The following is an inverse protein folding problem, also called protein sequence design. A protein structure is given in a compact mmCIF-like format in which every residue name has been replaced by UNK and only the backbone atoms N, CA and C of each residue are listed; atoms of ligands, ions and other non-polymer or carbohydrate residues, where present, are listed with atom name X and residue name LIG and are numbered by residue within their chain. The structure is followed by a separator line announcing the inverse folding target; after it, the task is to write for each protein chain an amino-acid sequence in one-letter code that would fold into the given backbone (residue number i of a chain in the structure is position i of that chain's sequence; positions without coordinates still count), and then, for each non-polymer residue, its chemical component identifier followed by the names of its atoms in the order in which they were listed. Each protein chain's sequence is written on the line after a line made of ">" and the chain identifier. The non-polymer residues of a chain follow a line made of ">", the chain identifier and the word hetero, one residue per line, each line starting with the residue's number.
data_IF_834071098383
#
_entry.id   IF_834071098383
#
_cell.length_a   1.000
_cell.length_b   1.000
_cell.length_c   1.000
_cell.angle_alpha   90.00
_cell.angle_beta   90.00
_cell.angle_gamma   90.00
#
_symmetry.space_group_name_H-M   'P 1'
#
loop_
_entity.id
_entity.type
_entity.pdbx_description
1 polymer ?
#
# COMPACT_ATOMS: atom_id res chain seq x y z
N UNK A 1 -16.94 -5.99 9.47
CA UNK A 1 -17.60 -6.47 8.33
C UNK A 1 -19.20 -5.47 8.30
N UNK A 2 -19.30 -4.90 7.11
CA UNK A 2 -20.60 -4.27 7.13
C UNK A 2 -21.94 -5.36 6.08
N UNK A 3 -22.94 -5.56 6.67
CA UNK A 3 -24.01 -6.51 6.55
C UNK A 3 -24.35 -5.44 5.51
N UNK A 4 -25.14 -4.44 6.18
CA UNK A 4 -26.08 -4.11 5.57
C UNK A 4 -25.49 -3.43 4.00
N UNK A 5 -24.64 -2.90 3.99
CA UNK A 5 -23.89 -2.88 2.72
C UNK A 5 -22.83 -3.75 1.87
N UNK A 6 -23.32 -5.04 2.26
CA UNK A 6 -22.33 -6.06 1.51
C UNK A 6 -21.40 -5.91 1.14
N UNK A 7 -20.19 -5.75 2.38
CA UNK A 7 -18.62 -5.04 2.28
C UNK A 7 -17.88 -5.45 3.23
N UNK A 8 -16.86 -5.72 2.88
CA UNK A 8 -15.55 -6.54 3.82
C UNK A 8 -14.77 -4.88 3.32
N UNK A 9 -14.02 -4.54 4.26
CA UNK A 9 -13.28 -3.61 4.65
C UNK A 9 -11.53 -4.16 5.11
N UNK A 10 -10.67 -4.07 4.79
CA UNK A 10 -9.22 -4.32 5.16
C UNK A 10 -8.71 -3.11 5.43
N UNK A 11 -8.14 -3.18 6.49
CA UNK A 11 -7.30 -2.11 6.59
C UNK A 11 -5.48 -2.55 7.26
N UNK A 12 -4.65 -2.15 6.11
CA UNK A 12 -3.26 -2.61 6.44
C UNK A 12 -2.54 -1.52 6.55
N UNK A 13 -1.54 -1.17 7.50
CA UNK A 13 -0.55 -0.39 8.17
C UNK A 13 0.69 -0.77 7.93
N UNK A 14 1.24 0.26 7.48
CA UNK A 14 2.70 -0.07 7.44
C UNK A 14 3.45 0.73 8.72
N UNK A 15 4.46 -0.55 9.18
CA UNK A 15 4.45 -0.04 10.95
C UNK A 15 6.15 0.74 11.29
N UNK A 16 7.12 0.28 10.37
CA UNK A 16 8.47 0.70 10.05
C UNK A 16 8.67 1.84 9.86
N UNK A 17 9.43 2.84 10.78
CA UNK A 17 9.98 3.92 10.22
C UNK A 17 11.06 4.36 9.53
N UNK A 18 11.75 3.34 8.88
CA UNK A 18 12.45 3.55 7.84
C UNK A 18 12.29 2.95 6.56
N UNK A 19 13.09 2.32 4.99
CA UNK A 19 12.68 1.30 4.31
C UNK A 19 13.83 1.85 3.05
N UNK A 20 14.14 0.50 2.25
CA UNK A 20 14.73 0.48 1.07
C UNK A 20 14.07 1.77 -0.20
N UNK A 21 14.97 3.04 -0.62
CA UNK A 21 14.70 3.45 -1.37
C UNK A 21 14.37 2.61 -2.81
N UNK A 22 12.69 2.09 -3.63
CA UNK A 22 12.74 1.70 -4.59
C UNK A 22 12.88 2.25 -5.74
N UNK A 23 13.87 3.15 -5.46
CA UNK A 23 14.27 3.72 -7.20
C UNK A 23 16.17 3.57 -7.53
N UNK A 24 16.64 3.08 -6.25
CA UNK A 24 18.27 3.06 -6.49
C UNK A 24 18.81 1.91 -5.00
N UNK A 25 17.39 1.65 -4.24
CA UNK A 25 17.76 0.25 -3.49
C UNK A 25 19.00 0.86 -2.03
N UNK A 26 19.00 2.73 -1.79
CA UNK A 26 19.78 2.43 -0.71
C UNK A 26 19.20 2.44 0.46
N UNK A 27 19.43 1.92 1.38
CA UNK A 27 18.88 1.69 2.91
C UNK A 27 18.58 2.36 3.61
N UNK A 28 17.55 2.09 4.39
CA UNK A 28 17.65 3.00 6.20
C UNK A 28 17.15 4.35 5.83
N UNK A 29 16.33 4.05 4.66
CA UNK A 29 15.74 6.15 4.51
C UNK A 29 14.61 5.69 5.21
N UNK A 30 14.53 7.16 5.88
CA UNK A 30 13.09 7.35 6.60
C UNK A 30 12.15 7.99 5.48
N UNK A 31 10.50 7.40 6.21
CA UNK A 31 9.57 7.88 5.91
C UNK A 31 9.41 9.28 5.51
N UNK A 32 8.87 9.71 4.16
CA UNK A 32 9.00 11.20 3.93
C UNK A 32 7.60 11.41 4.46
N UNK A 33 6.40 10.74 3.83
CA UNK A 33 4.92 10.95 3.77
C UNK A 33 4.47 9.61 3.94
N UNK A 34 3.11 9.35 3.59
CA UNK A 34 2.23 8.28 3.69
C UNK A 34 0.85 8.75 2.77
N UNK A 35 0.74 8.15 1.39
CA UNK A 35 -0.35 8.03 0.73
C UNK A 35 -1.33 6.97 0.89
N UNK A 36 -2.65 7.32 1.38
CA UNK A 36 -4.06 6.58 1.48
C UNK A 36 -4.13 6.14 -0.30
N UNK A 37 -4.40 4.70 0.03
CA UNK A 37 -4.47 3.84 -1.29
C UNK A 37 -5.77 3.30 -0.64
N UNK A 38 -6.72 2.68 -2.17
CA UNK A 38 -7.54 1.60 -2.04
C UNK A 38 -7.40 0.92 -3.14
N UNK A 39 -7.76 -0.40 -2.86
CA UNK A 39 -7.73 -1.53 -3.98
C UNK A 39 -9.19 -2.61 -3.92
N UNK A 40 -9.47 -2.78 -4.77
CA UNK A 40 -10.67 -3.47 -5.23
C UNK A 40 -10.04 -4.86 -5.38
N UNK A 41 -10.70 -5.85 -4.47
CA UNK A 41 -10.61 -7.44 -4.86
C UNK A 41 -11.69 -7.97 -5.60
N UNK A 42 -11.99 -9.24 -5.75
CA UNK A 42 -13.20 -10.05 -6.28
C UNK A 42 -14.00 -10.02 -4.72
N UNK A 43 -15.24 -10.49 -5.03
CA UNK A 43 -16.24 -10.75 -3.74
C UNK A 43 -15.91 -11.31 -3.36
N UNK A 44 -16.06 -11.73 -1.84
CA UNK A 44 -15.47 -12.78 -0.91
C UNK A 44 -17.29 -12.86 -0.16
N UNK A 45 -17.83 -14.43 -0.65
CA UNK A 45 -18.83 -14.87 -0.36
C UNK A 45 -19.84 -13.62 -0.47
N UNK A 46 -19.98 -13.06 -1.64
CA UNK A 46 -21.21 -12.08 -2.42
C UNK A 46 -21.09 -10.72 -1.17
N UNK A 47 -19.71 -10.42 -0.82
CA UNK A 47 -19.24 -8.81 -0.42
C UNK A 47 -18.19 -8.24 -1.04
N UNK A 48 -18.27 -6.78 -1.59
CA UNK A 48 -17.74 -6.26 -1.77
C UNK A 48 -15.99 -5.95 -0.95
N UNK A 49 -15.08 -6.72 -1.57
CA UNK A 49 -14.08 -6.74 -0.88
C UNK A 49 -13.09 -5.46 -1.14
N UNK A 50 -12.90 -4.52 -0.17
CA UNK A 50 -11.88 -3.39 -0.58
C UNK A 50 -10.75 -3.19 0.55
N UNK A 51 -9.44 -3.10 0.11
CA UNK A 51 -8.23 -2.93 1.04
C UNK A 51 -7.96 -1.77 1.02
N UNK A 52 -7.71 -1.19 2.00
CA UNK A 52 -7.31 0.23 2.22
C UNK A 52 -6.15 0.61 2.71
N UNK A 53 -4.73 1.06 2.53
CA UNK A 53 -3.51 0.98 3.33
C UNK A 53 -2.84 2.81 3.14
N UNK A 54 -2.28 3.03 4.02
CA UNK A 54 -1.10 4.15 4.00
C UNK A 54 -0.09 3.79 3.63
N UNK A 55 0.40 3.71 2.00
CA UNK A 55 1.35 3.27 1.43
C UNK A 55 2.78 4.38 2.10
N UNK A 56 3.88 4.18 2.34
CA UNK A 56 4.70 5.46 2.75
C UNK A 56 5.58 5.29 1.39
N UNK A 57 6.22 6.41 1.26
CA UNK A 57 6.59 7.92 0.32
C UNK A 57 8.25 7.64 0.69
N UNK A 58 9.41 7.37 0.19
CA UNK A 58 10.58 7.44 0.90
C UNK A 58 10.99 8.73 -0.14
N UNK A 59 11.62 10.09 0.88
CA UNK A 59 12.64 10.49 -0.01
C UNK A 59 13.52 10.15 -0.06
N UNK A 60 14.67 10.30 -0.61
CA UNK A 60 15.66 9.27 -0.93
C UNK A 60 16.93 10.58 -0.69
N UNK A 61 18.12 10.20 0.67
CA UNK A 61 19.12 11.37 0.50
C UNK A 61 20.24 10.96 -0.13
N UNK A 62 19.89 9.46 -1.08
CA UNK A 62 21.13 8.71 -2.13
C UNK A 62 21.10 9.45 -3.11
N UNK A 63 20.00 9.26 -4.17
CA UNK A 63 19.53 9.61 -5.24
C UNK A 63 18.61 10.83 -5.21
N UNK A 64 18.28 11.19 -4.37
CA UNK A 64 17.49 12.89 -4.78
C UNK A 64 15.51 12.09 -4.95
N UNK A 65 15.43 11.02 -5.28
CA UNK A 65 14.07 10.96 -5.71
C UNK A 65 13.17 10.68 -4.65
N UNK A 66 11.61 10.73 -5.04
CA UNK A 66 10.51 10.32 -4.28
C UNK A 66 10.18 9.01 -4.46
N UNK A 67 10.15 7.71 -4.23
CA UNK A 67 9.38 6.73 -4.86
C UNK A 67 8.75 5.98 -3.49
N UNK A 68 7.23 5.69 -4.25
CA UNK A 68 6.45 5.10 -3.20
C UNK A 68 6.78 3.45 -3.07
N UNK A 69 6.91 2.92 -2.32
CA UNK A 69 7.46 1.72 -1.54
C UNK A 69 6.44 0.85 -2.37
N UNK A 70 6.91 -0.70 -2.97
CA UNK A 70 5.78 -1.14 -3.92
C UNK A 70 4.93 -2.15 -2.63
N UNK A 71 3.88 -2.69 -3.31
CA UNK A 71 2.90 -3.18 -2.39
C UNK A 71 2.60 -4.20 -3.38
N UNK A 72 2.87 -5.71 -2.37
CA UNK A 72 2.33 -6.84 -3.49
C UNK A 72 1.07 -7.18 -3.89
N UNK A 73 0.27 -6.46 -3.28
CA UNK A 73 -1.26 -6.19 -3.92
C UNK A 73 -1.55 -5.33 -5.09
N UNK A 74 -0.51 -4.73 -5.66
CA UNK A 74 -0.80 -3.34 -6.28
C UNK A 74 0.25 -3.88 -7.75
N UNK A 75 0.64 -4.96 -7.81
CA UNK A 75 1.74 -5.80 -8.83
C UNK A 75 0.07 -6.18 -10.00
N UNK A 76 0.64 -6.35 -11.52
CA UNK A 76 -0.04 -6.87 -12.27
C UNK A 76 -0.34 -8.62 -12.20
N UNK A 77 -1.74 -8.77 -12.14
CA UNK A 77 -2.00 -9.83 -12.11
C UNK A 77 -2.42 -10.19 -10.33
N UNK A 78 -2.39 -9.63 -9.50
CA UNK A 78 -2.76 -9.64 -8.08
C UNK A 78 -3.92 -10.16 -8.07
N UNK A 79 -4.94 -9.90 -8.34
CA UNK A 79 -6.66 -10.02 -8.71
C UNK A 79 -7.25 -8.44 -8.15
N UNK A 80 -5.73 -7.94 -7.53
CA UNK A 80 -6.54 -6.42 -7.21
C UNK A 80 -6.54 -5.28 -8.21
N UNK A 81 -7.67 -4.36 -8.25
CA UNK A 81 -7.44 -3.50 -8.96
C UNK A 81 -7.52 -1.96 -8.28
#
# INVERSE_FOLDING_TARGET
>A
LDTARRRIDFEVGFTQKKHSCSACGAQGQGIHDRVRRQWRHLDFFQFEAWLHAEVPRIKCGACGKVSQVPVPWAREGSGFT
#
